data_IF_938798258963
#
_entry.id   IF_938798258963
#
_cell.length_a   1.000
_cell.length_b   1.000
_cell.length_c   1.000
_cell.angle_alpha   90.00
_cell.angle_beta   90.00
_cell.angle_gamma   90.00
#
_symmetry.space_group_name_H-M   'P 1'
#
loop_
_entity.id
_entity.type
_entity.pdbx_description
1 polymer ?
#
# COMPACT_ATOMS: atom_id res chain seq x y z
N UNK A 1 -18.29 6.37 21.44
CA UNK A 1 -17.60 7.96 21.10
C UNK A 1 -18.48 8.77 20.68
N UNK A 2 -18.96 8.61 19.47
CA UNK A 2 -19.28 9.09 18.32
C UNK A 2 -20.29 10.18 18.66
N UNK A 3 -21.48 9.07 19.72
CA UNK A 3 -22.67 9.75 20.85
C UNK A 3 -22.16 10.40 21.56
N UNK A 4 -20.78 10.44 22.38
CA UNK A 4 -20.86 11.41 23.59
C UNK A 4 -19.68 12.48 22.85
N UNK A 5 -19.32 12.65 22.09
CA UNK A 5 -18.85 14.01 21.30
C UNK A 5 -19.81 14.56 20.67
N UNK A 6 -20.59 14.24 20.00
CA UNK A 6 -21.50 14.73 18.55
C UNK A 6 -22.75 13.60 18.82
N UNK A 7 -23.44 14.25 19.88
CA UNK A 7 -24.66 13.36 19.71
C UNK A 7 -25.66 13.46 18.60
N UNK A 8 -26.13 14.77 18.00
CA UNK A 8 -26.85 15.02 17.18
C UNK A 8 -26.24 14.52 16.01
N UNK A 9 -24.74 14.19 15.74
CA UNK A 9 -24.22 13.55 14.26
C UNK A 9 -24.19 12.24 14.80
N UNK A 10 -24.06 11.63 15.83
CA UNK A 10 -24.35 10.38 16.04
C UNK A 10 -25.58 9.49 15.64
N UNK A 11 -26.86 10.41 16.14
CA UNK A 11 -28.17 10.55 15.43
C UNK A 11 -28.60 10.27 14.42
N UNK A 12 -27.82 11.25 13.38
CA UNK A 12 -27.88 11.72 12.04
C UNK A 12 -27.42 10.14 11.66
N UNK A 13 -26.07 9.37 12.38
CA UNK A 13 -25.45 8.50 11.39
C UNK A 13 -26.19 6.79 11.73
N UNK A 14 -26.58 6.81 12.80
CA UNK A 14 -27.10 5.95 13.61
C UNK A 14 -28.36 5.26 12.75
N UNK A 15 -28.73 6.49 11.97
CA UNK A 15 -30.43 6.26 11.49
C UNK A 15 -29.74 6.15 9.61
N UNK A 16 -28.27 6.03 9.62
CA UNK A 16 -28.46 5.61 8.01
C UNK A 16 -28.19 4.29 7.52
N UNK A 17 -28.46 4.39 6.35
CA UNK A 17 -27.89 2.70 5.28
C UNK A 17 -27.18 1.66 5.70
N UNK A 18 -25.75 2.70 5.67
CA UNK A 18 -25.14 1.88 5.71
C UNK A 18 -24.54 0.93 7.12
N UNK A 19 -25.36 1.62 8.03
CA UNK A 19 -25.24 0.57 9.46
C UNK A 19 -26.51 -0.35 9.83
N UNK A 20 -27.57 0.33 9.28
CA UNK A 20 -28.92 -0.21 9.26
C UNK A 20 -29.21 -1.61 8.51
N UNK A 21 -28.65 -1.61 7.36
CA UNK A 21 -28.88 -2.46 5.93
C UNK A 21 -27.94 -3.33 6.33
N UNK A 22 -26.83 -3.55 6.17
CA UNK A 22 -25.53 -4.42 6.53
C UNK A 22 -24.18 -3.66 6.62
N UNK A 23 -23.87 -4.24 7.73
CA UNK A 23 -22.63 -3.97 8.69
C UNK A 23 -21.47 -4.58 7.90
N UNK A 24 -21.37 -3.53 7.47
CA UNK A 24 -19.70 -3.98 6.03
C UNK A 24 -18.15 -3.51 6.88
N UNK A 25 -16.93 -4.14 6.54
CA UNK A 25 -15.60 -3.48 6.71
C UNK A 25 -15.43 -2.13 7.03
N UNK A 26 -16.20 -1.20 5.63
CA UNK A 26 -15.60 -0.04 5.82
C UNK A 26 -16.88 1.10 7.04
N UNK A 27 -17.21 0.21 7.16
CA UNK A 27 -18.53 1.13 8.23
C UNK A 27 -17.78 1.21 9.35
N UNK A 28 -16.98 0.68 10.05
CA UNK A 28 -16.34 0.59 10.99
C UNK A 28 -15.41 1.96 11.03
N UNK A 29 -14.39 1.47 9.90
CA UNK A 29 -13.49 2.37 9.22
C UNK A 29 -14.06 3.55 9.21
N UNK A 30 -15.11 4.28 8.28
CA UNK A 30 -15.76 5.35 8.19
C UNK A 30 -16.63 5.85 9.69
N UNK A 31 -16.94 5.24 10.40
CA UNK A 31 -17.40 5.58 11.97
C UNK A 31 -15.77 6.54 12.45
N UNK A 32 -14.68 5.87 12.46
CA UNK A 32 -13.47 6.14 13.00
C UNK A 32 -13.22 7.36 12.63
N UNK A 33 -13.32 7.64 11.24
CA UNK A 33 -12.74 8.50 10.30
C UNK A 33 -14.14 9.88 11.01
N UNK A 34 -15.12 9.63 11.05
CA UNK A 34 -16.40 10.65 11.52
C UNK A 34 -15.67 11.57 12.74
N UNK A 35 -15.29 10.27 13.60
CA UNK A 35 -15.04 10.49 14.99
C UNK A 35 -13.30 11.50 14.47
N UNK A 36 -12.57 11.02 14.11
CA UNK A 36 -11.25 11.87 13.46
C UNK A 36 -11.84 13.29 13.18
N UNK A 37 -12.39 13.11 12.16
CA UNK A 37 -13.03 14.68 11.35
C UNK A 37 -13.82 15.42 12.45
N UNK A 38 -14.62 14.80 13.29
CA UNK A 38 -15.41 15.60 14.19
C UNK A 38 -14.40 16.58 15.40
N UNK A 39 -13.32 15.70 15.93
CA UNK A 39 -12.09 16.42 16.40
C UNK A 39 -11.36 16.61 15.96
N UNK A 40 -10.65 16.65 14.43
CA UNK A 40 -9.35 17.39 14.03
C UNK A 40 -9.99 18.35 13.18
N UNK A 41 -10.84 17.98 12.22
CA UNK A 41 -11.25 18.56 11.16
C UNK A 41 -12.99 19.01 11.34
N UNK A 42 -13.41 19.69 12.49
CA UNK A 42 -14.76 20.10 12.66
C UNK A 42 -15.22 20.48 11.36
N UNK A 43 -14.57 21.61 10.39
CA UNK A 43 -14.88 22.41 9.10
C UNK A 43 -15.20 21.58 7.99
N UNK A 44 -14.50 20.32 7.73
CA UNK A 44 -14.46 19.66 6.72
C UNK A 44 -15.84 18.87 6.78
N UNK A 45 -15.83 18.14 8.25
CA UNK A 45 -16.89 17.29 8.43
C UNK A 45 -18.57 18.17 8.77
N UNK A 46 -18.59 19.69 9.34
CA UNK A 46 -19.95 20.30 8.61
C UNK A 46 -19.61 20.87 6.94
N UNK A 47 -18.61 20.57 6.27
CA UNK A 47 -18.82 21.21 4.64
C UNK A 47 -19.88 19.37 4.19
N UNK A 48 -19.22 18.49 4.40
CA UNK A 48 -19.75 16.65 4.65
C UNK A 48 -21.39 17.33 4.97
N UNK A 49 -21.55 17.57 6.12
CA UNK A 49 -23.14 17.21 6.35
C UNK A 49 -23.69 18.34 5.83
N UNK A 50 -23.45 19.43 4.94
CA UNK A 50 -24.28 19.96 3.68
C UNK A 50 -24.47 18.92 2.08
N UNK A 51 -23.78 18.10 1.73
CA UNK A 51 -23.75 17.60 1.03
C UNK A 51 -25.20 16.64 0.64
N UNK A 52 -25.91 16.25 -0.18
CA UNK A 52 -27.01 15.59 -0.62
C UNK A 52 -26.38 14.26 -0.11
N UNK A 53 -25.79 13.73 -0.66
CA UNK A 53 -25.20 12.43 -0.36
C UNK A 53 -25.17 12.18 1.31
N UNK A 54 -25.01 12.82 2.04
CA UNK A 54 -24.41 12.94 3.30
C UNK A 54 -25.64 13.29 4.64
N UNK A 55 -26.42 14.11 3.80
CA UNK A 55 -27.89 14.03 3.96
C UNK A 55 -29.18 13.50 4.43
N UNK A 56 -28.80 12.64 2.66
CA UNK A 56 -30.06 11.72 2.35
C UNK A 56 -29.29 10.32 3.20
N UNK A 57 -28.28 10.28 3.89
CA UNK A 57 -27.63 8.66 4.14
C UNK A 57 -26.70 8.29 3.42
N UNK A 58 -25.76 7.97 4.24
CA UNK A 58 -24.83 7.37 3.21
C UNK A 58 -25.09 5.85 2.89
N UNK A 59 -24.90 5.64 1.88
CA UNK A 59 -24.18 3.90 0.69
C UNK A 59 -23.14 3.75 1.04
N UNK A 60 -22.52 2.25 0.85
CA UNK A 60 -21.12 1.67 1.15
C UNK A 60 -20.88 2.44 0.35
N UNK A 61 -20.25 3.19 -0.58
CA UNK A 61 -19.61 3.67 -1.46
C UNK A 61 -19.47 5.10 -0.84
N UNK A 62 -20.33 5.86 -0.67
CA UNK A 62 -19.85 7.42 0.32
C UNK A 62 -19.19 6.69 1.59
N UNK A 63 -20.03 5.50 2.18
CA UNK A 63 -19.05 5.40 3.38
C UNK A 63 -17.54 4.87 3.02
N UNK A 64 -17.63 4.55 1.90
CA UNK A 64 -16.06 3.93 1.77
C UNK A 64 -14.85 5.23 1.17
N UNK A 65 -15.91 6.54 0.89
CA UNK A 65 -15.51 7.84 0.59
C UNK A 65 -14.97 8.49 1.97
N UNK A 66 -15.76 8.64 3.02
CA UNK A 66 -15.57 8.41 4.28
C UNK A 66 -14.36 8.16 5.03
N UNK A 67 -14.21 7.05 4.78
CA UNK A 67 -12.78 6.42 4.72
C UNK A 67 -11.40 6.94 4.76
N UNK A 68 -11.80 7.35 2.94
CA UNK A 68 -10.25 8.22 2.28
C UNK A 68 -10.87 9.47 3.26
N UNK A 69 -11.60 10.50 3.39
CA UNK A 69 -11.67 11.63 3.67
C UNK A 69 -11.26 11.99 5.33
N UNK A 70 -11.15 10.64 6.46
CA UNK A 70 -10.93 10.91 7.00
C UNK A 70 -9.52 10.31 7.54
N UNK A 71 -8.87 10.27 6.58
CA UNK A 71 -7.64 10.14 6.69
C UNK A 71 -6.54 10.99 7.47
N UNK A 72 -5.65 11.41 8.97
CA UNK A 72 -4.83 12.14 9.00
C UNK A 72 -3.76 11.97 8.36
N UNK A 73 -3.36 13.57 8.04
CA UNK A 73 -2.45 14.22 7.35
C UNK A 73 -0.90 13.93 7.92
N UNK A 74 0.38 12.93 7.39
CA UNK A 74 1.81 13.22 7.88
C UNK A 74 2.33 12.33 6.79
N UNK A 75 3.05 13.37 6.42
CA UNK A 75 3.49 13.84 5.60
C UNK A 75 3.04 13.83 4.06
N UNK A 76 1.62 13.58 4.27
CA UNK A 76 0.91 13.48 3.01
C UNK A 76 -0.69 14.01 3.05
N UNK A 77 -0.92 13.92 1.95
CA UNK A 77 -3.00 14.45 1.70
C UNK A 77 -3.85 13.44 3.00
N UNK A 78 -4.48 14.81 2.92
CA UNK A 78 -5.34 14.62 4.05
C UNK A 78 -6.67 14.88 3.76
N UNK A 79 -7.75 15.37 5.18
CA UNK A 79 -9.04 15.85 4.91
C UNK A 79 -9.48 17.05 3.84
N UNK A 80 -8.40 18.26 4.19
CA UNK A 80 -8.54 19.45 3.05
C UNK A 80 -8.01 18.99 1.88
N UNK A 81 -7.11 18.16 1.39
CA UNK A 81 -6.84 17.73 -0.06
C UNK A 81 -7.64 17.26 -0.68
N UNK A 82 -8.57 16.65 -0.08
CA UNK A 82 -9.43 15.70 -0.66
C UNK A 82 -11.42 16.44 -1.06
N UNK A 83 -11.09 17.74 -0.53
CA UNK A 83 -12.46 18.53 -0.59
C UNK A 83 -13.26 18.90 -1.89
N UNK A 84 -12.22 18.60 -3.22
CA UNK A 84 -12.59 18.70 -4.81
C UNK A 84 -13.37 17.38 -4.84
N UNK A 85 -13.49 16.46 -4.32
CA UNK A 85 -14.00 14.99 -4.69
C UNK A 85 -15.43 15.03 -4.07
N UNK A 86 -15.50 16.54 -2.50
CA UNK A 86 -16.73 16.46 -2.37
C UNK A 86 -17.88 17.08 -3.00
N UNK A 87 -17.47 17.36 -3.90
CA UNK A 87 -18.79 17.40 -4.66
C UNK A 87 -18.90 17.00 -6.52
N UNK A 88 -17.49 16.04 -6.72
CA UNK A 88 -17.11 16.11 -8.01
C UNK A 88 -16.26 14.73 -8.29
N UNK A 89 -16.88 13.50 -7.39
CA UNK A 89 -16.37 12.55 -7.45
C UNK A 89 -17.61 11.53 -8.37
N UNK A 90 -17.22 10.26 -9.02
CA UNK A 90 -17.71 9.40 -9.23
C UNK A 90 -17.19 8.34 -8.97
N UNK A 91 -17.76 7.24 -7.81
CA UNK A 91 -17.38 5.78 -7.04
C UNK A 91 -18.13 4.39 -7.76
N UNK A 92 -17.50 3.75 -7.76
CA UNK A 92 -18.18 2.24 -8.21
C UNK A 92 -17.26 0.86 -6.95
N UNK A 93 -17.71 -0.37 -7.54
CA UNK A 93 -17.16 -1.15 -6.77
C UNK A 93 -17.34 -2.33 -7.64
N UNK A 94 -16.70 -3.41 -7.45
CA UNK A 94 -16.51 -4.46 -8.82
C UNK A 94 -15.73 -5.76 -7.24
N UNK A 95 -16.42 -6.50 -7.45
CA UNK A 95 -15.95 -7.85 -6.19
C UNK A 95 -15.10 -8.84 -7.35
N UNK A 96 -14.09 -8.94 -6.59
CA UNK A 96 -13.05 -9.82 -6.97
C UNK A 96 -12.88 -11.29 -6.28
N UNK A 97 -12.87 -12.64 -7.07
CA UNK A 97 -12.67 -13.91 -6.69
C UNK A 97 -11.03 -14.11 -6.42
N UNK A 98 -10.95 -14.22 -5.25
CA UNK A 98 -9.08 -14.72 -4.97
C UNK A 98 -9.09 -15.93 -4.74
N UNK A 99 -7.80 -16.61 -5.04
CA UNK A 99 -8.03 -18.03 -4.61
C UNK A 99 -7.69 -18.45 -3.61
N UNK A 100 -7.00 -17.50 -2.73
CA UNK A 100 -7.08 -17.78 -1.14
C UNK A 100 -7.85 -16.72 0.02
N UNK A 101 -7.90 -15.55 -0.13
CA UNK A 101 -8.79 -14.50 0.49
C UNK A 101 -10.43 -15.08 -0.54
N UNK A 102 -10.70 -15.10 -1.16
CA UNK A 102 -12.02 -15.88 -1.49
C UNK A 102 -13.04 -14.41 -2.30
N UNK A 103 -13.56 -13.79 -1.61
CA UNK A 103 -14.41 -12.78 -2.39
C UNK A 103 -13.77 -11.46 -1.61
N UNK A 104 -12.46 -10.64 -2.19
CA UNK A 104 -12.99 -9.13 -1.90
C UNK A 104 -13.40 -7.79 -2.98
N UNK A 105 -13.72 -7.06 -2.12
CA UNK A 105 -14.86 -5.79 -2.82
C UNK A 105 -13.38 -4.49 -3.13
N UNK A 106 -13.34 -4.17 -4.35
CA UNK A 106 -12.76 -3.33 -5.07
C UNK A 106 -13.61 -2.17 -4.71
N UNK A 107 -13.47 -1.02 -4.10
CA UNK A 107 -14.13 0.15 -4.04
C UNK A 107 -12.94 1.14 -5.05
N UNK A 108 -13.52 1.79 -6.04
CA UNK A 108 -13.03 3.03 -6.52
C UNK A 108 -13.42 4.30 -6.17
N UNK A 109 -12.80 5.43 -5.98
CA UNK A 109 -13.32 6.80 -6.16
C UNK A 109 -11.94 7.37 -6.74
N UNK A 110 -12.46 8.33 -7.57
CA UNK A 110 -11.96 9.21 -8.58
C UNK A 110 -13.30 10.44 -9.48
N UNK A 111 -12.44 11.73 -9.90
CA UNK A 111 -13.40 12.54 -10.62
C UNK A 111 -14.06 12.35 -11.45
N UNK A 112 -15.64 13.23 -11.77
CA UNK A 112 -16.00 12.97 -12.88
C UNK A 112 -14.89 13.76 -14.19
N UNK A 113 -15.09 13.19 -15.42
CA UNK A 113 -14.83 13.31 -16.58
C UNK A 113 -14.93 15.26 -16.64
N UNK A 114 -14.24 16.20 -16.98
CA UNK A 114 -14.05 17.30 -16.79
C UNK A 114 -13.84 17.39 -18.44
N UNK A 115 -14.96 18.69 -19.38
CA UNK A 115 -14.61 18.62 -20.73
C UNK A 115 -13.15 19.71 -20.99
N UNK A 116 -12.19 19.08 -21.22
CA UNK A 116 -11.28 20.22 -21.70
C UNK A 116 -11.05 20.95 -23.25
N UNK A 117 -10.59 22.02 -23.27
CA UNK A 117 -10.39 22.24 -24.64
C UNK A 117 -9.87 21.40 -26.14
N UNK A 118 -9.63 20.47 -25.86
CA UNK A 118 -8.85 19.61 -26.90
C UNK A 118 -9.35 18.26 -27.02
N UNK A 119 -10.17 17.53 -25.97
CA UNK A 119 -10.92 16.49 -25.79
C UNK A 119 -12.47 16.67 -25.23
N UNK A 120 -12.99 16.33 -26.06
CA UNK A 120 -14.85 16.09 -26.13
C UNK A 120 -15.43 15.64 -24.69
N UNK A 121 -16.56 15.74 -23.72
CA UNK A 121 -16.59 15.02 -22.38
C UNK A 121 -16.91 13.24 -22.62
N UNK A 122 -17.65 13.06 -23.67
CA UNK A 122 -17.53 11.90 -24.31
C UNK A 122 -16.13 10.90 -24.51
N UNK A 123 -15.18 11.81 -25.23
CA UNK A 123 -13.75 10.90 -24.62
C UNK A 123 -12.73 11.18 -23.68
N UNK A 124 -13.36 12.07 -22.62
CA UNK A 124 -12.59 12.34 -21.51
C UNK A 124 -13.35 11.29 -20.97
N UNK A 125 -14.12 11.38 -20.68
CA UNK A 125 -15.15 9.78 -19.91
C UNK A 125 -14.36 8.50 -20.46
N UNK A 126 -14.53 8.00 -21.35
CA UNK A 126 -14.18 6.58 -21.61
C UNK A 126 -12.30 7.05 -21.63
N UNK A 127 -11.75 8.00 -21.65
CA UNK A 127 -10.06 7.79 -21.22
C UNK A 127 -9.91 7.56 -19.88
N UNK A 128 -10.96 8.18 -18.75
CA UNK A 128 -10.78 7.65 -17.39
C UNK A 128 -11.39 6.38 -17.22
N UNK A 129 -12.15 5.88 -17.82
CA UNK A 129 -12.82 4.51 -18.25
C UNK A 129 -11.61 3.07 -18.16
N UNK A 130 -11.29 3.73 -19.12
CA UNK A 130 -9.80 2.46 -19.68
C UNK A 130 -8.83 3.04 -18.67
N UNK A 131 -8.60 3.60 -18.18
CA UNK A 131 -7.41 3.83 -17.14
C UNK A 131 -7.76 2.83 -15.64
N UNK A 132 -8.97 3.43 -15.62
CA UNK A 132 -9.23 2.82 -14.18
C UNK A 132 -9.76 1.08 -14.53
N UNK A 133 -10.19 1.02 -15.85
CA UNK A 133 -10.21 -0.44 -15.86
C UNK A 133 -8.88 -1.37 -15.80
N UNK A 134 -8.05 -0.36 -16.23
CA UNK A 134 -6.86 -1.33 -16.33
C UNK A 134 -5.85 -1.26 -14.82
N UNK A 135 -6.31 -0.28 -14.31
CA UNK A 135 -6.05 0.04 -13.24
C UNK A 135 -6.30 -1.12 -12.14
N UNK A 136 -7.52 -1.30 -12.60
CA UNK A 136 -8.37 -2.74 -10.93
C UNK A 136 -7.98 -4.27 -11.78
N UNK A 137 -7.88 -4.07 -13.19
CA UNK A 137 -6.98 -5.11 -13.83
C UNK A 137 -5.40 -5.55 -13.22
N UNK A 138 -4.69 -4.45 -12.68
CA UNK A 138 -3.34 -4.52 -12.45
C UNK A 138 -3.51 -5.02 -11.22
N UNK A 139 -4.54 -4.11 -10.17
CA UNK A 139 -4.63 -4.59 -8.96
C UNK A 139 -4.94 -5.88 -8.37
N UNK A 140 -6.13 -6.44 -9.10
CA UNK A 140 -6.45 -8.02 -9.20
C UNK A 140 -4.90 -8.77 -9.47
N UNK A 141 -4.75 -8.66 -10.63
CA UNK A 141 -3.24 -9.29 -11.34
C UNK A 141 -2.31 -9.25 -10.10
N UNK A 142 -1.69 -8.26 -9.83
CA UNK A 142 -0.72 -8.29 -9.03
C UNK A 142 -0.99 -9.20 -7.03
N UNK A 143 -2.44 -8.89 -7.11
CA UNK A 143 -2.86 -9.78 -5.81
C UNK A 143 -2.54 -10.79 -6.06
N UNK A 144 -3.28 -11.91 -6.46
CA UNK A 144 -3.13 -13.14 -7.17
C UNK A 144 -1.85 -13.65 -7.15
N UNK A 145 -0.65 -12.48 -7.65
CA UNK A 145 0.48 -13.37 -7.74
C UNK A 145 1.12 -12.96 -6.68
N UNK A 146 0.94 -11.96 -5.39
CA UNK A 146 1.37 -11.89 -4.57
C UNK A 146 0.83 -12.91 -3.54
N UNK A 147 -0.74 -13.48 -3.61
CA UNK A 147 -1.04 -14.76 -2.78
C UNK A 147 -0.49 -15.91 -3.45
N UNK A 148 -0.05 -16.56 -4.57
CA UNK A 148 0.55 -17.03 -5.24
C UNK A 148 2.24 -17.58 -4.43
N UNK A 149 2.55 -16.30 -4.47
CA UNK A 149 4.43 -16.76 -3.64
C UNK A 149 4.18 -16.12 -2.25
N UNK A 150 3.31 -15.69 -1.76
CA UNK A 150 3.13 -15.63 -0.40
C UNK A 150 2.57 -16.94 0.37
N UNK A 151 1.68 -17.49 -0.30
CA UNK A 151 0.69 -18.44 0.09
C UNK A 151 -0.14 -17.94 1.42
N UNK A 152 -0.39 -16.75 1.56
CA UNK A 152 -1.25 -15.84 2.10
C UNK A 152 -2.31 -15.44 1.58
N UNK A 153 -3.43 -15.67 2.11
CA UNK A 153 -4.66 -14.75 2.37
C UNK A 153 -4.51 -13.10 1.95
N UNK A 154 -5.11 -12.22 1.22
CA UNK A 154 -4.71 -11.12 1.31
C UNK A 154 -5.35 -10.58 2.73
N UNK A 155 -4.63 -9.49 3.29
CA UNK A 155 -5.11 -9.33 4.72
C UNK A 155 -6.23 -8.51 4.60
N UNK A 156 -7.36 -8.16 3.67
CA UNK A 156 -8.33 -7.12 4.19
C UNK A 156 -9.72 -7.71 2.90
N UNK A 157 -10.43 -7.59 3.26
CA UNK A 157 -11.60 -8.28 2.58
C UNK A 157 -12.41 -7.02 1.35
N UNK A 158 -11.57 -5.72 1.26
CA UNK A 158 -11.74 -4.43 0.42
C UNK A 158 -10.58 -4.18 0.45
N UNK A 159 -10.77 -3.41 -0.62
CA UNK A 159 -9.25 -2.16 -1.05
C UNK A 159 -10.19 -0.87 -1.63
N UNK A 160 -10.31 0.16 -0.83
CA UNK A 160 -10.47 1.58 -1.79
C UNK A 160 -9.44 2.09 -2.02
N UNK A 161 -9.45 2.21 -3.56
CA UNK A 161 -8.42 3.00 -4.15
C UNK A 161 -9.38 4.61 -4.69
N UNK A 162 -8.29 5.71 -4.36
CA UNK A 162 -8.58 7.01 -5.23
C UNK A 162 -8.03 7.53 -6.20
N UNK A 163 -8.18 7.04 -7.24
CA UNK A 163 -7.43 7.92 -8.23
C UNK A 163 -7.39 9.05 -8.26
N UNK A 164 -6.49 9.89 -8.21
CA UNK A 164 -6.44 11.36 -7.84
C UNK A 164 -5.43 11.81 -8.91
N UNK A 165 -5.31 12.68 -9.60
CA UNK A 165 -4.28 13.72 -10.02
C UNK A 165 -4.01 14.70 -9.19
N UNK A 166 -2.19 14.92 -8.93
CA UNK A 166 -1.53 15.51 -8.41
C UNK A 166 -3.08 17.51 -8.05
N UNK A 167 -3.36 17.54 -9.64
CA UNK A 167 -3.61 19.03 -9.71
C UNK A 167 -5.37 18.73 -9.20
N UNK A 168 -5.65 17.76 -8.90
CA UNK A 168 -7.23 17.81 -8.42
C UNK A 168 -7.41 17.33 -6.93
N UNK A 169 -6.35 17.84 -6.07
CA UNK A 169 -5.89 17.66 -4.98
C UNK A 169 -5.75 18.76 -4.64
N UNK A 170 -6.06 19.26 -3.54
CA UNK A 170 -5.70 20.68 -3.33
C UNK A 170 -4.32 21.24 -2.46
N UNK A 171 -3.70 20.57 -3.67
CA UNK A 171 -1.91 20.63 -2.90
C UNK A 171 -0.90 21.54 -4.40
N UNK A 172 -0.27 22.40 -3.63
CA UNK A 172 0.85 23.07 -4.82
C UNK A 172 1.24 21.56 -6.05
N UNK A 173 1.63 22.37 -6.99
CA UNK A 173 2.02 21.95 -8.23
C UNK A 173 3.93 20.87 -8.53
N UNK A 174 3.73 21.03 -6.75
CA UNK A 174 5.72 20.35 -6.73
C UNK A 174 5.50 19.73 -5.68
N UNK A 175 4.67 18.29 -5.23
CA UNK A 175 4.58 17.72 -4.56
C UNK A 175 4.13 15.96 -5.03
N UNK A 176 5.27 15.14 -5.08
CA UNK A 176 5.09 13.76 -5.36
C UNK A 176 4.48 12.92 -4.37
N UNK A 177 3.26 12.65 -4.60
CA UNK A 177 2.58 11.78 -4.02
C UNK A 177 2.19 10.33 -4.68
N UNK A 178 3.33 9.70 -5.59
CA UNK A 178 2.82 8.87 -6.26
C UNK A 178 2.34 7.63 -5.80
N UNK A 179 1.58 7.09 -5.75
CA UNK A 179 0.77 5.79 -5.13
C UNK A 179 1.39 5.63 -3.86
N UNK A 180 0.32 6.06 -2.78
CA UNK A 180 0.24 5.61 -1.43
C UNK A 180 -0.50 4.86 -0.87
N UNK A 181 0.46 3.73 0.20
CA UNK A 181 -0.76 3.33 0.90
C UNK A 181 -0.99 3.72 2.65
N UNK A 182 -2.78 3.80 2.53
CA UNK A 182 -2.89 4.48 3.80
C UNK A 182 -3.47 3.20 5.11
N UNK A 183 -3.07 2.53 4.95
CA UNK A 183 -3.86 1.05 5.49
C UNK A 183 -5.07 0.82 5.30
N UNK A 184 -5.93 1.91 4.89
CA UNK A 184 -7.03 1.64 4.41
C UNK A 184 -7.49 2.13 3.13
N UNK A 185 -7.09 2.78 2.62
CA UNK A 185 -7.12 3.00 1.04
C UNK A 185 -5.71 3.23 0.13
N UNK A 186 -5.62 3.35 -1.12
CA UNK A 186 -4.20 3.85 -1.65
C UNK A 186 -4.96 4.66 -2.62
N UNK A 187 -4.24 5.81 -2.58
CA UNK A 187 -3.86 6.70 -3.58
C UNK A 187 -3.06 6.31 -4.86
N UNK A 188 -3.62 6.29 -6.31
CA UNK A 188 -3.21 6.40 -7.47
C UNK A 188 -3.14 7.26 -8.39
N UNK A 189 -2.06 7.57 -8.95
CA UNK A 189 -1.91 8.34 -10.07
C UNK A 189 -2.30 8.21 -11.10
N UNK A 190 -3.53 8.06 -11.77
CA UNK A 190 -4.08 7.57 -13.31
C UNK A 190 -3.01 7.70 -14.49
N UNK A 191 -2.39 8.86 -14.47
CA UNK A 191 -0.78 9.41 -15.28
C UNK A 191 -0.31 8.01 -15.39
N UNK A 192 -0.20 7.51 -14.47
CA UNK A 192 1.17 6.44 -14.04
C UNK A 192 0.43 5.03 -14.46
N UNK A 193 -0.89 4.65 -14.71
CA UNK A 193 -1.59 3.85 -15.43
C UNK A 193 -1.66 4.20 -17.22
N UNK A 194 -0.49 3.79 -17.58
CA UNK A 194 -0.37 3.65 -19.01
C UNK A 194 -0.87 2.63 -19.52
N UNK A 195 -1.88 2.25 -20.43
CA UNK A 195 -2.62 0.93 -20.61
C UNK A 195 -1.64 -0.07 -21.32
N UNK A 196 -0.98 -1.35 -20.95
CA UNK A 196 0.14 -1.85 -21.37
C UNK A 196 1.58 -1.87 -20.85
N UNK A 197 1.15 -0.62 -20.08
CA UNK A 197 2.50 -0.84 -18.78
C UNK A 197 2.41 -1.40 -17.59
N UNK A 198 2.83 -1.25 -17.14
CA UNK A 198 3.32 -2.04 -15.45
C UNK A 198 3.17 -1.42 -14.41
N UNK A 199 2.34 -0.76 -13.91
CA UNK A 199 1.94 0.05 -12.46
C UNK A 199 2.91 -0.08 -11.65
N UNK A 200 4.27 -0.30 -10.82
CA UNK A 200 5.16 -0.56 -10.11
C UNK A 200 4.85 0.27 -8.81
N UNK A 201 4.30 1.25 -8.85
CA UNK A 201 4.57 1.85 -7.53
C UNK A 201 2.75 1.40 -6.84
N UNK A 202 1.84 0.92 -8.03
CA UNK A 202 0.64 0.18 -7.40
C UNK A 202 0.76 -0.92 -6.64
N UNK A 203 1.86 -1.78 -7.70
CA UNK A 203 1.91 -3.19 -6.75
C UNK A 203 3.13 -2.87 -5.75
N UNK A 204 3.43 -2.02 -5.50
CA UNK A 204 4.85 -1.58 -4.09
C UNK A 204 3.44 -1.34 -2.90
N UNK A 205 2.11 -0.18 -3.46
CA UNK A 205 1.67 -0.47 -2.11
C UNK A 205 0.03 -1.15 -1.91
N UNK A 206 0.23 -1.92 -2.91
CA UNK A 206 -0.81 -3.50 -2.53
C UNK A 206 0.22 -4.50 -1.40
N UNK A 207 1.50 -4.34 -1.89
CA UNK A 207 2.34 -5.17 -0.76
C UNK A 207 2.25 -4.77 0.33
N UNK A 208 2.16 -3.25 0.84
CA UNK A 208 1.99 -3.01 2.35
C UNK A 208 0.54 -3.38 2.75
N UNK A 209 0.11 -3.97 2.71
CA UNK A 209 -1.31 -5.11 2.82
C UNK A 209 -0.70 -6.16 3.60
N UNK A 210 0.23 -6.69 3.13
CA UNK A 210 0.93 -7.81 3.62
C UNK A 210 2.01 -7.34 4.62
N UNK A 211 2.48 -6.22 4.64
CA UNK A 211 3.94 -6.06 5.02
C UNK A 211 3.45 -4.50 5.47
N UNK A 212 2.94 -3.77 7.00
CA UNK A 212 3.40 -2.54 7.24
C UNK A 212 3.88 -2.47 8.05
N UNK A 213 3.80 -1.21 8.80
CA UNK A 213 4.87 -0.60 10.32
C UNK A 213 4.70 -1.47 11.37
N UNK A 214 3.08 -2.39 11.29
CA UNK A 214 3.12 -3.33 12.45
C UNK A 214 3.43 -4.70 12.20
N UNK A 215 3.97 -4.87 11.06
CA UNK A 215 4.53 -6.36 10.91
C UNK A 215 5.83 -6.41 10.97
N UNK A 216 6.76 -5.75 9.99
CA UNK A 216 8.07 -5.98 10.36
C UNK A 216 8.55 -4.01 10.14
N UNK A 217 10.21 -4.49 10.38
CA UNK A 217 11.22 -3.15 10.19
C UNK A 217 11.47 -2.51 9.00
N UNK A 218 11.81 -1.48 8.82
CA UNK A 218 11.67 -0.59 7.43
C UNK A 218 12.44 -0.80 6.84
N UNK A 219 13.37 -1.57 6.74
CA UNK A 219 13.66 -1.99 5.58
C UNK A 219 13.40 -3.56 4.74
N UNK A 220 12.61 -3.95 6.02
CA UNK A 220 12.57 -5.02 5.05
C UNK A 220 10.43 -4.79 4.53
N UNK A 221 10.02 -3.91 5.22
CA UNK A 221 8.55 -3.73 4.51
C UNK A 221 8.75 -3.00 2.75
N UNK A 222 9.73 -2.39 3.10
CA UNK A 222 10.01 -1.47 2.11
C UNK A 222 10.64 -2.24 0.62
N UNK A 223 11.18 -3.64 1.34
CA UNK A 223 12.25 -3.47 0.41
C UNK A 223 11.33 -5.14 0.24
N UNK A 224 10.13 -5.65 0.73
CA UNK A 224 9.30 -6.85 0.41
C UNK A 224 8.33 -6.29 -0.21
N UNK A 225 7.93 -5.01 -0.49
CA UNK A 225 7.13 -4.26 -1.38
C UNK A 225 7.64 -3.85 -2.56
N UNK A 226 8.81 -3.61 -2.94
CA UNK A 226 9.84 -3.64 -4.09
C UNK A 226 9.80 -5.19 -4.64
N UNK A 227 10.45 -6.19 -3.75
CA UNK A 227 10.85 -7.42 -4.18
C UNK A 227 9.11 -8.02 -5.18
N UNK A 228 8.02 -8.13 -3.92
CA UNK A 228 6.91 -8.15 -4.75
C UNK A 228 6.06 -7.88 -6.17
N UNK A 229 6.47 -6.27 -5.98
CA UNK A 229 6.18 -5.86 -7.10
C UNK A 229 7.41 -6.30 -8.82
N UNK A 230 8.46 -6.46 -8.41
CA UNK A 230 9.53 -7.09 -9.50
C UNK A 230 9.22 -8.77 -9.73
N UNK A 231 8.31 -9.69 -8.70
CA UNK A 231 7.66 -10.70 -8.87
C UNK A 231 6.78 -10.86 -9.44
N UNK A 232 5.80 -9.77 -9.40
CA UNK A 232 4.20 -9.40 -9.68
C UNK A 232 5.03 -9.30 -11.99
N UNK A 233 6.01 -8.52 -11.55
CA UNK A 233 6.47 -7.90 -12.71
C UNK A 233 6.59 -9.38 -13.75
N UNK A 234 7.16 -9.97 -13.14
CA UNK A 234 8.15 -11.40 -13.69
C UNK A 234 7.15 -12.29 -14.21
N UNK A 235 5.87 -12.39 -12.67
CA UNK A 235 5.11 -13.70 -13.26
C UNK A 235 4.09 -13.27 -14.49
N UNK A 236 3.86 -11.97 -14.26
CA UNK A 236 2.39 -11.97 -14.91
C UNK A 236 2.43 -10.61 -16.02
N UNK A 237 3.84 -9.99 -16.30
CA UNK A 237 3.97 -8.99 -17.25
C UNK A 237 5.44 -9.58 -18.21
N UNK A 238 5.82 -10.52 -17.85
CA UNK A 238 6.89 -10.97 -18.77
C UNK A 238 8.45 -10.03 -18.42
N UNK A 239 8.42 -9.14 -17.39
CA UNK A 239 9.70 -8.73 -16.52
C UNK A 239 10.49 -10.05 -16.18
N UNK A 240 11.30 -9.53 -15.29
CA UNK A 240 12.96 -10.75 -15.08
C UNK A 240 12.84 -10.18 -13.51
N UNK A 241 12.84 -11.66 -12.65
CA UNK A 241 13.25 -11.36 -11.17
C UNK A 241 14.88 -11.38 -11.04
N UNK A 242 15.19 -11.68 -12.12
CA UNK A 242 16.99 -11.78 -11.74
C UNK A 242 17.81 -10.37 -11.80
N UNK A 243 18.19 -10.73 -10.77
CA UNK A 243 19.43 -9.20 -10.71
C UNK A 243 20.01 -8.88 -11.54
N UNK A 244 20.94 -9.90 -12.09
CA UNK A 244 21.50 -9.67 -13.04
C UNK A 244 20.89 -8.75 -14.50
N UNK A 245 19.99 -8.79 -14.70
CA UNK A 245 18.87 -8.28 -15.32
C UNK A 245 17.87 -6.71 -15.24
N UNK A 246 18.32 -6.42 -13.79
CA UNK A 246 17.48 -5.34 -13.81
C UNK A 246 18.47 -4.16 -13.73
N UNK A 247 18.25 -3.02 -14.67
CA UNK A 247 19.36 -1.93 -14.64
C UNK A 247 19.03 -1.08 -13.36
N UNK A 248 18.01 -0.89 -13.52
CA UNK A 248 17.33 -0.10 -11.90
C UNK A 248 17.56 -0.55 -10.58
N UNK A 249 17.60 -1.54 -10.10
CA UNK A 249 18.24 -2.38 -8.91
C UNK A 249 20.02 -1.95 -8.98
N UNK A 250 20.25 -2.38 -9.74
CA UNK A 250 21.65 -2.52 -10.16
C UNK A 250 22.02 -0.97 -9.93
N UNK A 251 21.55 0.04 -10.68
CA UNK A 251 21.89 1.44 -10.30
C UNK A 251 21.56 2.05 -8.86
N UNK A 252 20.63 2.17 -8.50
CA UNK A 252 20.09 1.55 -6.90
C UNK A 252 21.17 1.47 -5.89
N UNK A 253 21.47 0.10 -6.28
CA UNK A 253 22.31 -0.70 -4.75
C UNK A 253 23.64 0.57 -5.34
N UNK A 254 24.17 0.59 -6.60
CA UNK A 254 25.71 1.37 -6.99
C UNK A 254 25.49 3.40 -6.03
N UNK A 255 24.42 3.64 -6.06
CA UNK A 255 23.69 4.52 -5.27
C UNK A 255 24.00 4.62 -4.16
N UNK A 256 23.35 3.74 -3.31
CA UNK A 256 23.46 3.10 -1.81
C UNK A 256 24.39 3.22 -1.43
N UNK A 257 26.04 2.35 -2.46
CA UNK A 257 27.28 2.18 -1.93
C UNK A 257 28.16 3.84 -1.97
N UNK A 258 27.37 4.62 -2.81
CA UNK A 258 28.07 5.94 -3.04
C UNK A 258 27.82 6.78 -1.79
N UNK A 259 26.80 6.01 -1.15
CA UNK A 259 26.08 6.77 0.14
C UNK A 259 26.19 6.64 1.52
N UNK A 260 27.31 5.46 1.21
CA UNK A 260 28.24 4.97 2.48
C UNK A 260 27.06 4.10 3.23
N UNK A 261 25.90 3.46 2.59
CA UNK A 261 25.03 2.21 2.78
C UNK A 261 25.37 0.80 1.98
N UNK A 262 26.47 0.35 2.16
CA UNK A 262 26.22 -1.03 1.72
C UNK A 262 25.87 -2.23 1.78
N UNK A 263 25.01 -1.92 3.41
CA UNK A 263 23.98 -2.84 3.95
C UNK A 263 22.89 -2.85 4.63
N UNK A 264 22.06 -3.95 4.68
CA UNK A 264 21.22 -3.34 5.69
C UNK A 264 21.27 -3.02 6.73
N UNK A 265 22.30 -3.15 7.52
CA UNK A 265 22.32 -3.16 9.13
C UNK A 265 22.90 -1.24 9.21
N UNK A 266 23.59 -0.99 8.04
CA UNK A 266 24.21 0.46 8.38
C UNK A 266 22.91 1.34 7.97
N UNK A 267 21.79 0.70 7.26
CA UNK A 267 20.19 1.38 7.06
C UNK A 267 19.89 1.54 8.47
N UNK A 268 19.87 0.61 9.20
CA UNK A 268 19.43 -0.04 11.26
C UNK A 268 19.99 1.43 11.93
N UNK A 269 21.59 1.40 12.02
CA UNK A 269 21.92 1.97 12.59
C UNK A 269 21.65 3.42 12.31
N UNK A 270 21.41 4.00 11.48
CA UNK A 270 20.97 5.23 10.65
C UNK A 270 19.84 5.39 11.00
N UNK A 271 18.90 5.02 11.35
CA UNK A 271 17.90 4.77 11.90
C UNK A 271 17.25 5.48 12.80
N UNK A 272 18.09 4.58 14.10
CA UNK A 272 18.51 4.76 15.36
C UNK A 272 19.09 5.27 16.22
N UNK A 273 20.04 6.53 14.95
CA UNK A 273 20.81 6.92 15.26
C UNK A 273 19.92 8.82 15.01
N UNK A 274 19.36 8.72 13.82
CA UNK A 274 18.43 9.86 13.26
C UNK A 274 17.09 9.20 13.61
N UNK A 275 16.00 8.96 13.80
CA UNK A 275 15.18 8.72 14.23
C UNK A 275 14.40 9.06 12.47
N UNK A 276 12.89 8.18 12.43
CA UNK A 276 12.22 7.81 11.73
C UNK A 276 11.85 9.16 11.03
N UNK A 277 11.60 10.07 11.39
CA UNK A 277 11.41 11.46 10.95
C UNK A 277 12.24 12.00 9.87
N UNK A 278 13.83 11.90 10.61
CA UNK A 278 14.58 12.61 9.81
C UNK A 278 15.09 11.43 8.57
N UNK A 279 15.25 10.42 9.18
CA UNK A 279 15.43 8.94 7.93
C UNK A 279 14.71 9.14 6.96
N UNK A 280 13.53 9.64 6.66
CA UNK A 280 12.40 8.95 5.78
C UNK A 280 13.06 10.39 4.79
N UNK A 281 13.40 11.78 4.93
CA UNK A 281 13.31 13.00 4.65
C UNK A 281 14.72 12.76 3.90
N UNK A 282 16.10 11.47 4.35
CA UNK A 282 17.41 11.44 3.89
C UNK A 282 17.45 10.70 2.81
N UNK A 283 18.54 11.36 1.93
CA UNK A 283 18.81 10.74 0.44
C UNK A 283 18.78 9.27 0.53
N UNK A 284 19.08 8.74 1.64
CA UNK A 284 19.29 7.17 1.63
C UNK A 284 18.06 6.34 2.15
N UNK A 285 17.11 7.10 2.25
CA UNK A 285 15.83 6.15 2.22
C UNK A 285 15.45 5.15 1.26
N UNK A 286 15.58 5.86 -0.06
CA UNK A 286 15.26 4.74 -0.93
C UNK A 286 16.05 3.40 -0.97
N UNK A 287 17.54 3.17 -0.05
CA UNK A 287 18.42 2.41 -0.05
C UNK A 287 16.97 1.24 1.06
N UNK A 288 16.41 1.23 1.90
CA UNK A 288 15.75 0.64 1.86
C UNK A 288 14.92 -0.36 1.45
N UNK A 289 14.74 0.28 0.30
CA UNK A 289 14.00 -0.42 -0.80
C UNK A 289 14.69 -1.26 -1.29
N UNK A 290 15.78 -1.05 -2.37
CA UNK A 290 17.06 -1.04 -3.18
C UNK A 290 17.58 -2.36 -2.56
N UNK A 291 18.30 -2.02 -1.24
CA UNK A 291 18.93 -2.91 -0.18
C UNK A 291 18.15 -4.38 0.43
N UNK A 292 16.82 -4.46 0.63
CA UNK A 292 16.06 -5.31 1.10
C UNK A 292 15.10 -5.96 0.16
N UNK A 293 15.19 -5.39 -1.56
CA UNK A 293 14.64 -5.86 -2.69
C UNK A 293 15.97 -7.31 -2.97
N UNK A 294 17.03 -6.53 -3.09
CA UNK A 294 18.12 -6.87 -3.42
C UNK A 294 18.72 -8.61 -2.40
N UNK A 295 18.07 -8.38 -1.05
CA UNK A 295 18.42 -9.41 0.09
C UNK A 295 17.26 -10.68 -0.75
N UNK A 296 16.10 -9.95 -0.82
CA UNK A 296 15.15 -11.19 -1.06
C UNK A 296 15.57 -11.43 -2.05
N UNK A 297 15.24 -11.14 -3.55
CA UNK A 297 16.12 -11.68 -4.79
C UNK A 297 16.60 -12.86 -4.72
N UNK A 298 18.44 -12.40 -3.52
CA UNK A 298 18.97 -13.34 -3.84
C UNK A 298 18.44 -14.72 -2.82
N UNK A 299 17.90 -14.41 -1.83
CA UNK A 299 17.17 -15.14 -1.14
C UNK A 299 16.43 -16.02 -1.68
N UNK A 300 15.59 -15.85 -2.60
CA UNK A 300 14.65 -16.36 -3.35
C UNK A 300 15.17 -17.40 -4.41
N UNK A 301 15.91 -17.12 -4.84
CA UNK A 301 16.74 -17.68 -6.01
C UNK A 301 18.43 -18.80 -5.29
N UNK A 302 18.43 -18.32 -4.10
CA UNK A 302 19.06 -19.38 -3.44
C UNK A 302 18.47 -20.44 -2.44
N UNK A 303 17.25 -20.19 -1.84
CA UNK A 303 16.05 -21.00 -1.27
C UNK A 303 14.70 -21.96 -2.29
N UNK A 304 14.86 -21.48 -3.42
CA UNK A 304 14.05 -21.84 -4.53
C UNK A 304 12.39 -21.15 -3.98
N UNK A 305 11.38 -20.83 -4.63
CA UNK A 305 10.57 -20.45 -4.41
C UNK A 305 9.90 -21.28 -3.25
N UNK A 306 9.48 -22.43 -3.21
CA UNK A 306 9.24 -23.09 -1.97
C UNK A 306 9.16 -22.80 -0.95
N UNK A 307 10.28 -22.91 -0.24
CA UNK A 307 10.98 -22.61 1.15
C UNK A 307 11.16 -21.27 1.05
N UNK A 308 11.60 -20.51 0.27
CA UNK A 308 11.14 -18.79 0.35
C UNK A 308 9.63 -18.42 0.71
N UNK A 309 9.01 -19.01 0.33
CA UNK A 309 7.41 -18.68 0.56
C UNK A 309 6.95 -19.21 1.78
N UNK A 310 7.74 -20.26 2.38
CA UNK A 310 7.28 -20.41 3.56
C UNK A 310 7.63 -19.92 4.54
N UNK A 311 9.05 -18.97 4.36
CA UNK A 311 9.56 -18.41 5.48
C UNK A 311 8.50 -17.13 5.84
N UNK A 312 8.61 -16.66 4.54
CA UNK A 312 7.12 -15.38 4.68
C UNK A 312 5.62 -15.85 5.00
N UNK A 313 5.26 -16.75 4.56
CA UNK A 313 3.92 -17.15 5.62
C UNK A 313 4.24 -17.25 7.25
N UNK A 314 5.42 -17.76 7.71
CA UNK A 314 6.01 -18.31 9.29
C UNK A 314 6.00 -16.23 10.19
N UNK A 315 6.74 -15.79 8.75
CA UNK A 315 6.83 -14.21 9.40
C UNK A 315 5.52 -13.72 9.63
N UNK A 316 5.00 -13.80 8.99
CA UNK A 316 3.76 -13.19 9.05
C UNK A 316 2.72 -13.45 9.80
N UNK A 317 2.67 -15.07 10.12
CA UNK A 317 2.07 -15.45 11.13
C UNK A 317 2.61 -15.28 12.91
N UNK A 318 3.85 -15.26 12.65
CA UNK A 318 4.52 -14.73 13.67
C UNK A 318 4.04 -13.29 14.15
N UNK A 319 4.20 -12.15 13.12
CA UNK A 319 3.53 -10.79 13.54
C UNK A 319 2.00 -10.90 13.66
N UNK A 320 1.42 -11.48 12.94
CA UNK A 320 -0.13 -11.75 13.42
C UNK A 320 -0.52 -11.80 15.14
N UNK A 321 -0.13 -13.31 15.32
CA UNK A 321 0.35 -13.54 16.88
C UNK A 321 0.70 -12.95 17.68
N UNK A 322 1.99 -12.37 17.45
CA UNK A 322 2.42 -11.34 18.49
C UNK A 322 2.30 -10.12 18.53
N UNK A 323 1.03 -9.37 17.95
CA UNK A 323 0.66 -8.14 17.40
C UNK A 323 1.60 -7.35 17.54
N UNK A 324 3.00 -7.32 16.97
CA UNK A 324 4.04 -6.72 17.07
C UNK A 324 4.92 -7.11 15.81
N UNK A 325 5.82 -5.85 15.27
CA UNK A 325 6.67 -6.31 14.07
C UNK A 325 7.79 -7.39 14.76
N UNK A 326 7.99 -8.25 13.80
CA UNK A 326 9.11 -9.41 13.60
C UNK A 326 10.30 -8.71 13.70
N UNK A 327 11.44 -9.26 14.59
CA UNK A 327 12.85 -8.32 14.41
C UNK A 327 13.55 -9.34 13.72
N UNK A 328 15.16 -8.41 13.62
CA UNK A 328 15.94 -9.10 13.06
C UNK A 328 16.37 -11.22 12.69
N UNK A 329 16.66 -10.84 14.03
CA UNK A 329 16.56 -12.47 14.40
C UNK A 329 15.58 -13.56 14.18
N UNK A 330 14.51 -12.88 14.17
CA UNK A 330 13.20 -13.86 13.64
C UNK A 330 12.44 -13.99 12.21
N UNK A 331 13.17 -12.52 11.38
CA UNK A 331 13.66 -12.52 10.16
C UNK A 331 14.75 -13.41 9.57
N UNK A 332 15.65 -13.91 10.26
CA UNK A 332 16.78 -14.14 10.09
C UNK A 332 16.37 -15.85 10.01
N UNK A 333 16.07 -16.30 10.82
CA UNK A 333 15.87 -17.39 11.73
C UNK A 333 14.83 -18.40 10.95
N UNK A 334 14.06 -17.22 10.75
CA UNK A 334 12.93 -17.81 9.46
C UNK A 334 13.25 -18.42 8.32
N UNK A 335 14.17 -17.70 7.62
CA UNK A 335 15.16 -17.71 5.96
C UNK A 335 15.66 -19.08 6.17
N UNK A 336 16.46 -19.09 7.52
CA UNK A 336 17.70 -19.81 8.26
C UNK A 336 17.12 -21.45 8.08
N UNK A 337 16.04 -21.63 8.52
CA UNK A 337 15.16 -23.04 8.89
C UNK A 337 14.56 -23.68 7.44
N UNK A 338 14.71 -22.96 6.44
CA UNK A 338 14.24 -23.17 5.24
C UNK A 338 15.54 -23.43 3.87
N UNK A 339 16.82 -23.39 4.43
CA UNK A 339 17.78 -23.91 4.13
C UNK A 339 18.04 -25.20 4.68
N UNK A 340 18.59 -26.02 3.48
CA UNK A 340 19.02 -27.32 3.27
C UNK A 340 20.31 -27.81 3.35
N UNK A 341 20.83 -28.65 4.22
CA UNK A 341 22.51 -29.12 4.18
C UNK A 341 23.57 -28.18 3.40
N UNK A 342 22.92 -28.73 2.20
CA UNK A 342 23.64 -27.66 1.05
C UNK A 342 23.65 -26.38 0.87
N UNK A 343 23.01 -25.53 1.75
CA UNK A 343 22.58 -24.61 1.50
C UNK A 343 22.69 -23.35 2.46
N UNK A 344 22.64 -24.46 3.78
CA UNK A 344 23.20 -23.19 4.80
C UNK A 344 24.09 -22.35 5.03
N UNK A 345 25.49 -23.09 4.48
CA UNK A 345 26.74 -22.06 4.53
C UNK A 345 26.45 -21.22 3.74
N UNK A 346 25.92 -21.10 2.34
CA UNK A 346 25.94 -19.92 1.50
C UNK A 346 24.75 -18.91 1.95
N UNK A 347 23.50 -19.54 2.74
CA UNK A 347 22.61 -18.99 3.42
C UNK A 347 23.69 -17.68 4.15
N UNK A 348 24.13 -18.46 4.55
CA UNK A 348 24.84 -17.51 5.95
C UNK A 348 26.09 -16.81 5.90
N UNK A 349 26.59 -16.95 4.21
CA UNK A 349 27.69 -15.94 3.69
C UNK A 349 27.06 -14.91 3.09
N UNK A 350 25.52 -15.55 2.44
CA UNK A 350 24.53 -14.27 1.49
C UNK A 350 24.15 -13.61 2.41
N UNK A 351 23.71 -13.62 3.84
CA UNK A 351 23.23 -12.92 4.93
C UNK A 351 24.13 -12.05 5.17
N UNK A 352 25.32 -12.33 5.54
CA UNK A 352 26.41 -11.43 6.13
C UNK A 352 26.84 -10.47 5.50
N UNK A 353 26.87 -10.86 3.75
CA UNK A 353 27.19 -9.92 3.05
C UNK A 353 26.14 -8.78 2.52
N UNK A 354 24.86 -9.23 2.69
CA UNK A 354 24.05 -8.12 2.17
C UNK A 354 22.99 -7.63 3.34
N UNK A 355 22.86 -8.48 4.14
CA UNK A 355 22.51 -7.54 5.51
C UNK A 355 23.32 -6.87 6.97
N UNK A 356 24.76 -7.72 6.81
CA UNK A 356 25.68 -7.42 7.38
C UNK A 356 25.35 -7.32 8.99
N UNK A 357 24.10 -8.11 9.44
CA UNK A 357 24.40 -7.65 11.21
C UNK A 357 24.65 -9.12 11.85
N UNK A 358 24.84 -9.13 13.32
CA UNK A 358 25.75 -9.91 13.78
C UNK A 358 24.31 -11.06 14.05
N UNK A 359 24.12 -12.33 13.69
CA UNK A 359 23.10 -13.06 13.65
C UNK A 359 23.74 -14.61 14.47
N UNK A 360 22.94 -15.53 15.35
CA UNK A 360 23.25 -15.90 15.78
C UNK A 360 23.72 -17.68 14.93
N UNK A 361 24.76 -18.18 14.86
CA UNK A 361 25.21 -19.86 14.30
C UNK A 361 24.32 -20.53 14.62
#
# INVERSE_FOLDING_TARGET
DLLIQDPVLAKQVSDMAFLTSSFEVHDREALSSLLFLGVNYPNVLALMGKQDWFVDGLDDLEAAFVVVLGTPPEPHPGPMDFLGFMRNRQEGSKTIILPLAGEVRLNWIQNKPEAMRTVTMEQAAQDLRDIREAMLDQLEDAIRAMEELTGLPFPRQEIIALLALPRELNLGSEVDYLDLNRGTHILVDPELTIPGETNRALFHEIAHYYWGADQAPLWFREGAADFLTSYVRDRTYGGSLRVNVSPELAFGLKSCDSMQVPTIQKLIDKLAVEGYAAHRQASNFTCNHNRGENLFIELYDLLSPGPFSAAWRELHQLAAQQKRPVDENEIYQAFLRQATGDTVDAFKGLYARLHGGDFPD
#
